data_IF_881734693518
#
_entry.id   IF_881734693518
#
_cell.length_a   1.000
_cell.length_b   1.000
_cell.length_c   1.000
_cell.angle_alpha   90.00
_cell.angle_beta   90.00
_cell.angle_gamma   90.00
#
_symmetry.space_group_name_H-M   'P 1'
#
loop_
_entity.id
_entity.type
_entity.pdbx_description
1 polymer ?
#
# COMPACT_ATOMS: atom_id res chain seq x y z
N UNK A 1 30.58 11.95 -22.43
CA UNK A 1 30.08 11.02 -22.63
C UNK A 1 29.10 10.77 -22.40
N UNK A 2 27.92 10.92 -23.24
CA UNK A 2 26.31 11.42 -22.35
C UNK A 2 26.32 10.05 -21.46
N UNK A 3 26.06 9.96 -20.70
CA UNK A 3 25.42 9.16 -19.48
C UNK A 3 24.13 9.18 -19.55
N UNK A 4 23.07 8.35 -20.76
CA UNK A 4 21.80 8.09 -20.49
C UNK A 4 21.85 7.15 -19.19
N UNK A 5 20.76 8.37 -18.01
CA UNK A 5 20.26 7.83 -16.88
C UNK A 5 18.84 6.43 -17.80
N UNK A 6 19.02 5.46 -16.98
CA UNK A 6 17.76 4.60 -17.17
C UNK A 6 16.63 5.42 -17.11
N UNK A 7 15.55 5.04 -18.19
CA UNK A 7 14.55 5.74 -17.91
C UNK A 7 13.77 4.60 -17.11
N UNK A 8 13.35 5.24 -15.99
CA UNK A 8 12.92 4.47 -14.84
C UNK A 8 11.26 4.63 -15.58
N UNK A 9 11.12 2.97 -15.52
CA UNK A 9 9.84 2.98 -16.28
C UNK A 9 8.75 3.36 -15.39
N UNK A 10 7.88 4.31 -15.75
CA UNK A 10 6.74 4.79 -14.74
C UNK A 10 6.75 3.75 -13.61
N UNK A 11 6.42 2.87 -14.72
CA UNK A 11 4.95 1.24 -13.29
C UNK A 11 5.94 0.94 -12.19
N UNK A 12 7.44 1.12 -12.12
CA UNK A 12 8.19 0.46 -11.40
C UNK A 12 8.50 1.62 -10.38
N UNK A 13 8.30 3.35 -10.33
CA UNK A 13 8.16 3.62 -9.54
C UNK A 13 7.19 4.17 -8.37
N UNK A 14 7.63 4.29 -7.37
CA UNK A 14 6.04 4.20 -6.45
C UNK A 14 6.11 5.76 -6.03
N UNK A 15 7.03 6.75 -6.57
CA UNK A 15 7.12 7.99 -6.22
C UNK A 15 5.79 8.74 -6.09
N UNK A 16 4.90 8.34 -7.00
CA UNK A 16 3.86 9.07 -7.53
C UNK A 16 2.56 8.31 -6.76
N UNK A 17 2.83 6.96 -6.30
CA UNK A 17 1.83 6.76 -5.71
C UNK A 17 2.14 7.04 -4.32
N UNK A 18 3.09 7.41 -3.92
CA UNK A 18 3.52 7.72 -2.31
C UNK A 18 3.11 9.32 -2.25
N UNK A 19 2.91 9.96 -3.49
CA UNK A 19 2.37 11.27 -3.44
C UNK A 19 0.62 10.99 -3.34
N UNK A 20 0.02 10.50 -3.89
CA UNK A 20 -1.11 9.95 -3.58
C UNK A 20 -1.70 9.74 -2.00
N UNK A 21 -0.88 8.70 -1.58
CA UNK A 21 -1.00 8.22 -0.36
C UNK A 21 -0.91 9.16 0.23
N UNK A 22 -0.14 10.01 0.34
CA UNK A 22 0.23 11.08 1.45
C UNK A 22 -1.16 12.25 1.51
N UNK A 23 -2.20 12.06 0.85
CA UNK A 23 -3.10 13.08 0.94
C UNK A 23 -3.88 12.38 1.69
N UNK A 24 -4.38 10.55 1.90
CA UNK A 24 -5.04 10.30 2.72
C UNK A 24 -4.52 10.00 4.37
N UNK A 25 -3.13 9.80 4.37
CA UNK A 25 -2.69 9.44 5.43
C UNK A 25 -3.08 10.33 6.66
N UNK A 26 -3.21 10.12 7.71
CA UNK A 26 -3.87 10.65 9.14
C UNK A 26 -2.62 10.82 10.04
N UNK A 27 -0.96 10.40 9.12
CA UNK A 27 -0.33 10.53 10.17
C UNK A 27 0.04 9.72 11.14
N UNK A 28 -0.65 8.81 11.88
CA UNK A 28 -0.75 7.18 13.16
C UNK A 28 -1.15 6.57 12.66
N UNK A 29 -2.14 5.82 11.78
CA UNK A 29 -2.24 4.93 11.84
C UNK A 29 -1.15 4.01 10.91
N UNK A 30 -1.23 2.58 11.53
CA UNK A 30 -0.08 1.47 11.09
C UNK A 30 -0.42 1.27 9.64
N UNK A 31 0.96 1.30 8.66
CA UNK A 31 0.71 1.57 7.43
C UNK A 31 1.22 -0.06 7.11
N UNK A 32 0.55 -0.99 6.39
CA UNK A 32 0.91 -2.25 5.91
C UNK A 32 1.53 -2.35 4.41
N UNK A 33 2.78 -2.73 4.18
CA UNK A 33 3.75 -2.40 3.03
C UNK A 33 3.81 -3.63 2.30
N UNK A 34 2.94 -4.18 1.19
CA UNK A 34 4.45 -5.20 0.53
C UNK A 34 5.31 -5.22 0.67
N UNK A 35 6.58 -6.73 0.92
CA UNK A 35 7.72 -6.47 0.91
C UNK A 35 8.55 -5.35 -0.29
N UNK A 36 7.71 -6.18 -1.49
CA UNK A 36 8.08 -5.14 -2.96
C UNK A 36 8.31 -3.74 -3.03
N UNK A 37 7.25 -3.52 -2.17
CA UNK A 37 7.01 -1.97 -2.93
C UNK A 37 8.00 -1.23 -1.27
N UNK A 38 8.08 -1.39 -0.25
CA UNK A 38 8.71 -1.29 1.18
C UNK A 38 9.97 -0.12 0.92
N UNK A 39 11.05 -1.05 0.16
CA UNK A 39 12.31 -0.09 0.09
C UNK A 39 11.87 1.34 -0.74
N UNK A 40 10.96 1.37 -1.58
CA UNK A 40 10.74 2.40 -2.33
C UNK A 40 9.53 3.38 -1.29
N UNK A 41 9.32 2.74 -1.24
CA UNK A 41 7.96 3.23 -0.20
C UNK A 41 8.28 4.41 0.77
N UNK A 42 9.20 3.72 1.32
CA UNK A 42 9.92 4.09 2.69
C UNK A 42 10.85 5.39 2.35
N UNK A 43 11.59 5.14 1.21
CA UNK A 43 12.69 6.46 0.72
C UNK A 43 11.76 7.30 0.17
N UNK A 44 10.37 7.19 -0.60
CA UNK A 44 9.75 8.66 -0.76
C UNK A 44 8.63 9.06 0.19
N UNK A 45 8.24 8.46 1.33
CA UNK A 45 7.28 8.62 2.15
C UNK A 45 7.70 9.24 3.44
N UNK A 46 9.36 8.48 3.68
CA UNK A 46 9.58 8.61 5.30
C UNK A 46 9.20 7.49 6.21
N UNK A 47 7.98 6.36 5.57
CA UNK A 47 7.47 5.77 6.50
C UNK A 47 7.89 4.40 6.50
N UNK A 48 8.52 3.75 7.20
CA UNK A 48 9.01 2.33 7.14
C UNK A 48 8.34 1.67 6.61
N UNK A 49 6.84 1.19 7.35
CA UNK A 49 5.65 0.34 7.10
C UNK A 49 5.75 -0.79 7.56
N UNK A 50 4.62 -1.36 8.14
CA UNK A 50 4.80 -3.00 8.62
C UNK A 50 5.02 -3.51 7.16
N UNK A 51 6.22 -4.80 7.05
CA UNK A 51 5.53 -5.90 6.30
C UNK A 51 4.16 -6.43 6.42
N UNK A 52 3.73 -6.55 4.98
CA UNK A 52 2.44 -7.13 4.41
C UNK A 52 2.48 -8.15 3.90
N UNK A 53 2.05 -9.40 5.14
CA UNK A 53 1.73 -11.25 4.79
C UNK A 53 0.61 -10.94 4.74
N UNK A 54 0.46 -12.64 4.58
CA UNK A 54 -0.90 -13.00 4.77
C UNK A 54 -1.45 -13.65 6.34
N UNK A 55 -0.47 -13.78 7.10
CA UNK A 55 -0.94 -13.90 8.72
C UNK A 55 -1.21 -12.53 9.23
N UNK A 56 -0.57 -11.89 9.06
CA UNK A 56 -0.88 -10.35 9.50
C UNK A 56 -2.29 -9.13 8.91
N UNK A 57 -2.07 -9.43 7.48
CA UNK A 57 -3.89 -9.03 6.62
C UNK A 57 -5.12 -9.72 7.43
N UNK A 58 -4.67 -10.94 7.78
CA UNK A 58 -5.75 -11.90 8.68
C UNK A 58 -6.15 -10.78 9.87
N UNK A 59 -5.18 -10.52 11.10
CA UNK A 59 -5.19 -9.91 11.87
C UNK A 59 -5.65 -8.71 11.61
N UNK A 60 -5.16 -7.80 10.84
CA UNK A 60 -5.77 -6.49 10.65
C UNK A 60 -7.12 -6.17 10.09
N UNK A 61 -7.79 -7.37 9.68
CA UNK A 61 -9.04 -7.91 9.17
C UNK A 61 -9.76 -7.60 10.41
N UNK A 62 -9.11 -8.88 11.09
CA UNK A 62 -9.87 -8.88 12.70
C UNK A 62 -9.68 -8.13 13.68
N UNK A 63 -8.97 -6.98 13.28
CA UNK A 63 -8.67 -5.52 14.01
C UNK A 63 -10.20 -4.57 14.30
N UNK A 64 -10.92 -4.93 15.55
CA UNK A 64 -12.26 -4.08 15.38
C UNK A 64 -12.35 -2.81 15.31
N UNK A 65 -11.03 -2.55 16.15
CA UNK A 65 -11.03 -0.90 16.58
C UNK A 65 -10.08 -0.52 16.15
N UNK A 66 -8.97 -0.43 14.37
CA UNK A 66 -8.02 0.25 14.52
C UNK A 66 -7.74 0.73 13.33
N UNK A 67 -7.75 1.85 12.48
CA UNK A 67 -7.40 2.01 11.41
C UNK A 67 -6.24 1.60 10.94
N UNK A 68 -6.32 1.00 9.49
CA UNK A 68 -5.25 0.44 8.95
C UNK A 68 -5.15 0.88 7.49
N UNK A 69 -3.92 1.21 7.03
CA UNK A 69 -3.72 1.22 5.68
C UNK A 69 -2.96 0.33 5.04
N UNK A 70 -3.22 0.15 3.64
CA UNK A 70 -2.59 -1.22 3.26
C UNK A 70 -2.03 -0.55 1.63
N UNK A 71 -1.22 -1.09 1.71
CA UNK A 71 -0.44 -0.59 0.14
C UNK A 71 0.09 -2.46 -0.68
N UNK A 72 -0.40 -2.96 -1.55
CA UNK A 72 -0.26 -3.99 -2.04
C UNK A 72 -0.54 -3.98 -3.90
N UNK A 73 -0.68 -5.21 -4.27
CA UNK A 73 -0.23 -5.00 -5.79
C UNK A 73 -2.12 -5.54 -6.13
N UNK A 74 -2.95 -4.78 -7.05
CA UNK A 74 -4.05 -5.23 -7.33
C UNK A 74 -4.61 -6.30 -7.87
N UNK A 75 -3.20 -7.45 -8.62
CA UNK A 75 -3.58 -8.17 -8.67
C UNK A 75 -3.75 -9.27 -7.28
N UNK A 76 -3.03 -9.06 -6.59
CA UNK A 76 -2.87 -9.63 -5.03
C UNK A 76 -4.24 -9.64 -4.20
N UNK A 77 -4.54 -8.00 -4.38
CA UNK A 77 -6.39 -7.99 -3.88
C UNK A 77 -7.40 -8.74 -4.44
N UNK A 78 -6.90 -8.98 -6.09
CA UNK A 78 -8.30 -9.86 -6.91
C UNK A 78 -7.88 -11.70 -6.33
N UNK A 79 -7.15 -11.44 -5.88
CA UNK A 79 -6.68 -12.94 -5.07
C UNK A 79 -7.03 -12.80 -3.80
N UNK A 80 -7.82 -12.21 -3.22
CA UNK A 80 -8.68 -12.23 -2.23
C UNK A 80 -9.64 -13.27 -1.32
N UNK A 81 -10.22 -13.19 -0.63
CA UNK A 81 -11.63 -13.84 -0.76
C UNK A 81 -12.64 -12.57 -0.40
N UNK A 82 -13.79 -12.39 -1.29
CA UNK A 82 -15.02 -11.36 -1.01
C UNK A 82 -15.12 -11.26 0.64
N UNK A 83 -15.16 -11.79 1.11
CA UNK A 83 -15.20 -11.42 2.96
C UNK A 83 -13.78 -10.85 3.10
N UNK A 84 -12.60 -10.26 2.63
CA UNK A 84 -11.45 -9.58 3.33
C UNK A 84 -11.87 -8.32 2.20
N UNK A 85 -12.25 -8.54 1.22
CA UNK A 85 -12.30 -7.40 0.09
C UNK A 85 -13.48 -6.14 0.75
N UNK A 86 -14.43 -7.01 1.44
CA UNK A 86 -15.86 -6.04 2.10
C UNK A 86 -15.32 -5.53 2.65
N UNK A 87 -14.57 -6.00 3.40
CA UNK A 87 -13.49 -5.29 4.53
C UNK A 87 -12.38 -3.92 4.58
N UNK A 88 -12.17 -3.90 3.28
CA UNK A 88 -11.35 -3.24 3.14
C UNK A 88 -12.04 -1.95 2.30
N UNK A 89 -11.72 -0.57 2.01
CA UNK A 89 -12.59 0.22 1.68
C UNK A 89 -10.90 0.61 0.32
N UNK A 90 -11.15 1.21 -1.06
CA UNK A 90 -10.16 1.29 -1.85
C UNK A 90 -10.10 2.76 -1.96
N UNK A 91 -9.22 3.29 -1.98
CA UNK A 91 -8.74 5.11 -1.80
C UNK A 91 -8.16 5.11 -3.01
N UNK A 92 -6.90 4.41 -3.69
CA UNK A 92 -6.17 4.84 -4.51
C UNK A 92 -6.27 3.20 -5.58
N UNK A 93 -5.80 3.43 -6.62
CA UNK A 93 -5.24 2.88 -7.47
C UNK A 93 -4.42 3.09 -8.93
N UNK A 94 -3.59 3.02 -9.06
CA UNK A 94 -2.17 3.62 -9.93
C UNK A 94 -1.45 2.49 -10.73
N UNK A 95 -1.95 2.20 -11.50
CA UNK A 95 -1.37 0.58 -12.51
C UNK A 95 -1.65 -0.60 -11.89
N UNK A 96 -0.72 -0.95 -11.01
CA UNK A 96 -0.71 -1.90 -10.47
C UNK A 96 -0.63 -2.01 -8.67
N UNK A 97 -0.76 -0.83 -8.52
CA UNK A 97 -0.50 -0.48 -7.00
C UNK A 97 -1.58 -0.20 -6.52
N UNK A 98 -2.21 -0.58 -5.32
CA UNK A 98 -3.60 -0.13 -4.93
C UNK A 98 -3.20 0.38 -3.11
N UNK A 99 -3.68 1.23 -2.89
CA UNK A 99 -4.17 1.33 -1.07
C UNK A 99 -5.66 1.29 -0.94
N UNK A 100 -5.54 0.53 -0.05
CA UNK A 100 -6.63 0.12 0.82
C UNK A 100 -6.75 0.64 1.91
N UNK A 101 -7.60 0.91 2.78
CA UNK A 101 -7.92 1.27 4.05
C UNK A 101 -8.66 0.48 4.85
N UNK A 102 -8.42 -0.04 6.15
CA UNK A 102 -9.33 -0.63 7.25
C UNK A 102 -9.69 0.36 8.10
N UNK A 103 -11.10 0.34 7.70
CA UNK A 103 -11.71 1.84 9.01
C UNK A 103 -13.15 0.83 9.21
N UNK A 104 -13.05 0.97 10.67
CA UNK A 104 -14.42 -0.06 11.18
C UNK A 104 -15.19 1.37 11.97
N UNK A 105 -16.09 1.49 11.51
CA UNK A 105 -16.82 2.78 11.98
C UNK A 105 -18.41 1.95 12.76
#
# INVERSE_FOLDING_TARGET
>A
MIEVLPIITPGLSVKSFVHEFQQYYDGQAPVYVEKFYRPGFMYNSGIAGIELSQENLAAVIASEKDTAYLVMKKKKYGQLPPAIQNKLRLLVMQEDKILLIHENK
#
